data_IF_270048625008
#
_entry.id   IF_270048625008
#
_cell.length_a   1.000
_cell.length_b   1.000
_cell.length_c   1.000
_cell.angle_alpha   90.00
_cell.angle_beta   90.00
_cell.angle_gamma   90.00
#
_symmetry.space_group_name_H-M   'P 1'
#
loop_
_entity.id
_entity.type
_entity.pdbx_description
1 polymer ?
#
# COMPACT_ATOMS: atom_id res chain seq x y z
N UNK A 1 -35.02 -66.35 7.82
CA UNK A 1 -35.21 -64.89 8.95
C UNK A 1 -33.75 -64.19 9.06
N UNK A 2 -32.33 -64.55 8.59
CA UNK A 2 -31.27 -64.87 8.79
C UNK A 2 -30.74 -63.36 8.49
N UNK A 3 -31.01 -63.32 6.76
CA UNK A 3 -30.92 -62.02 5.97
C UNK A 3 -31.40 -60.46 6.81
N UNK A 4 -32.65 -61.16 7.38
CA UNK A 4 -33.41 -59.38 7.40
C UNK A 4 -32.24 -59.06 8.96
N UNK A 5 -32.12 -60.15 9.61
CA UNK A 5 -31.19 -59.70 11.15
C UNK A 5 -29.96 -59.22 10.57
N UNK A 6 -29.18 -59.93 9.39
CA UNK A 6 -27.74 -59.48 9.10
C UNK A 6 -27.52 -57.80 8.12
N UNK A 7 -28.55 -57.45 7.41
CA UNK A 7 -29.55 -56.07 7.04
C UNK A 7 -29.37 -55.41 7.93
N UNK A 8 -29.95 -55.70 9.24
CA UNK A 8 -30.21 -54.69 10.28
C UNK A 8 -28.65 -54.09 10.87
N UNK A 9 -27.97 -55.15 10.97
CA UNK A 9 -26.79 -54.35 11.54
C UNK A 9 -25.98 -53.97 10.59
N UNK A 10 -25.91 -53.96 9.25
CA UNK A 10 -24.97 -53.26 8.28
C UNK A 10 -25.90 -51.84 8.60
N UNK A 11 -27.00 -51.79 8.53
CA UNK A 11 -27.66 -50.69 8.28
C UNK A 11 -27.23 -49.67 9.41
N UNK A 12 -27.56 -50.21 11.08
CA UNK A 12 -26.90 -49.73 12.11
C UNK A 12 -25.23 -48.98 12.03
N UNK A 13 -24.65 -50.07 11.55
CA UNK A 13 -23.26 -49.25 11.50
C UNK A 13 -23.28 -48.45 10.40
N UNK A 14 -23.73 -48.15 9.11
CA UNK A 14 -24.07 -47.15 8.31
C UNK A 14 -24.00 -45.94 8.48
N UNK A 15 -25.68 -45.73 9.69
CA UNK A 15 -25.84 -44.91 10.69
C UNK A 15 -24.85 -44.47 11.66
N UNK A 16 -23.76 -44.88 11.96
CA UNK A 16 -23.14 -44.71 13.21
C UNK A 16 -22.27 -43.92 12.39
N UNK A 17 -21.72 -44.65 11.16
CA UNK A 17 -20.35 -43.74 10.26
C UNK A 17 -20.71 -43.00 9.42
N UNK A 18 -21.92 -42.43 9.08
CA UNK A 18 -22.67 -41.45 9.27
C UNK A 18 -22.36 -40.45 9.93
N UNK A 19 -23.20 -40.28 10.84
CA UNK A 19 -23.06 -39.32 12.45
C UNK A 19 -21.78 -39.14 12.45
N UNK A 20 -20.99 -39.98 12.55
CA UNK A 20 -19.34 -40.04 13.09
C UNK A 20 -18.85 -38.75 11.80
N UNK A 21 -19.22 -39.37 10.61
CA UNK A 21 -18.54 -38.51 9.41
C UNK A 21 -19.29 -37.08 9.81
N UNK A 22 -20.66 -36.62 9.83
CA UNK A 22 -20.80 -35.33 9.95
C UNK A 22 -20.38 -34.63 10.94
N UNK A 23 -20.12 -35.25 11.98
CA UNK A 23 -19.25 -34.65 13.37
C UNK A 23 -18.40 -34.16 13.03
N UNK A 24 -17.76 -35.17 12.24
CA UNK A 24 -16.05 -34.90 11.86
C UNK A 24 -15.67 -33.56 10.93
N UNK A 25 -16.85 -33.88 9.82
CA UNK A 25 -16.93 -32.40 8.92
C UNK A 25 -17.33 -30.99 9.36
N UNK A 26 -18.09 -31.06 10.42
CA UNK A 26 -18.76 -30.24 11.18
C UNK A 26 -17.52 -29.50 12.21
N UNK A 27 -16.64 -30.39 12.49
CA UNK A 27 -15.52 -29.63 13.46
C UNK A 27 -14.48 -29.76 12.64
N UNK A 28 -14.11 -30.00 11.31
CA UNK A 28 -12.85 -29.86 10.70
C UNK A 28 -13.75 -28.26 10.08
N UNK A 29 -14.63 -27.96 10.20
CA UNK A 29 -15.30 -26.62 9.47
C UNK A 29 -15.03 -25.45 10.35
N UNK A 30 -15.37 -25.98 11.65
CA UNK A 30 -15.41 -24.95 12.99
C UNK A 30 -13.54 -24.69 13.17
N UNK A 31 -12.80 -25.73 12.89
CA UNK A 31 -11.30 -25.71 13.08
C UNK A 31 -10.95 -24.23 11.79
N UNK A 32 -11.54 -24.62 10.93
CA UNK A 32 -10.36 -24.07 9.87
C UNK A 32 -11.66 -22.42 9.73
N UNK A 33 -12.73 -22.51 10.44
CA UNK A 33 -13.27 -21.22 10.55
C UNK A 33 -12.12 -20.32 11.77
N UNK A 34 -11.59 -21.02 12.89
CA UNK A 34 -11.60 -20.59 14.40
C UNK A 34 -9.62 -20.53 13.46
N UNK A 35 -9.09 -21.41 12.77
CA UNK A 35 -7.68 -21.25 12.21
C UNK A 35 -7.71 -19.72 11.24
N UNK A 36 -8.34 -19.51 10.61
CA UNK A 36 -8.71 -18.19 9.81
C UNK A 36 -9.21 -16.82 10.47
N UNK A 37 -9.85 -17.14 11.40
CA UNK A 37 -9.72 -15.74 12.69
C UNK A 37 -8.66 -15.70 13.43
N UNK A 38 -7.52 -17.05 13.53
CA UNK A 38 -6.58 -16.88 14.59
C UNK A 38 -5.02 -16.25 13.49
N UNK A 39 -5.12 -16.23 12.25
CA UNK A 39 -4.66 -15.78 11.18
C UNK A 39 -4.85 -14.32 10.95
N UNK A 40 -6.01 -13.94 10.60
CA UNK A 40 -6.51 -12.55 10.94
C UNK A 40 -6.25 -11.77 12.01
N UNK A 41 -6.07 -12.65 12.95
CA UNK A 41 -5.66 -11.92 14.25
C UNK A 41 -4.27 -12.10 14.72
N UNK A 42 -3.50 -12.81 14.53
CA UNK A 42 -2.07 -12.78 14.30
C UNK A 42 -1.15 -11.83 13.46
N UNK A 43 -1.79 -11.59 12.92
CA UNK A 43 -1.51 -10.61 11.58
C UNK A 43 -1.59 -9.15 12.25
N UNK A 44 -0.56 -8.77 12.64
CA UNK A 44 -0.59 -6.89 13.37
C UNK A 44 -1.25 -5.94 12.48
N UNK A 45 -1.00 -6.28 10.67
CA UNK A 45 -1.30 -5.42 10.03
C UNK A 45 -3.11 -5.02 9.85
N UNK A 46 -3.60 -6.43 10.45
CA UNK A 46 -4.89 -6.40 9.90
C UNK A 46 -5.43 -4.94 11.39
N UNK A 47 -5.40 -4.91 12.57
CA UNK A 47 -5.22 -3.65 13.18
C UNK A 47 -4.83 -2.60 13.31
N UNK A 48 -3.92 -2.38 12.21
CA UNK A 48 -3.59 -1.21 11.00
C UNK A 48 -4.78 -0.54 11.21
N UNK A 49 -5.58 0.32 12.20
CA UNK A 49 -6.11 1.62 11.61
C UNK A 49 -5.46 2.39 11.16
N UNK A 50 -5.32 2.21 9.69
CA UNK A 50 -4.79 3.53 8.82
C UNK A 50 -6.26 4.70 8.91
N UNK A 51 -5.81 5.32 10.07
CA UNK A 51 -6.59 6.57 10.23
C UNK A 51 -6.33 7.06 8.89
N UNK A 52 -7.41 7.50 7.98
CA UNK A 52 -7.66 8.53 6.65
C UNK A 52 -6.79 9.46 7.38
N UNK A 53 -5.43 9.41 6.37
CA UNK A 53 -4.55 10.61 7.22
C UNK A 53 -5.62 12.18 7.17
N UNK A 54 -5.89 12.89 7.85
CA UNK A 54 -6.90 14.05 7.59
C UNK A 54 -5.74 14.86 8.36
N UNK A 55 -5.17 15.77 6.63
CA UNK A 55 -4.84 16.65 6.89
C UNK A 55 -5.13 17.86 8.00
N UNK A 56 -6.34 18.07 8.52
CA UNK A 56 -6.23 18.47 10.05
C UNK A 56 -5.48 18.43 11.00
N UNK A 57 -5.13 16.54 11.24
CA UNK A 57 -4.75 16.33 12.25
C UNK A 57 -2.97 16.87 13.12
N UNK A 58 -3.41 17.87 13.43
CA UNK A 58 -2.18 18.39 14.21
C UNK A 58 -0.78 17.24 15.22
N UNK A 59 -1.33 15.86 14.75
CA UNK A 59 -0.24 14.83 15.27
C UNK A 59 0.55 14.14 14.39
N UNK A 60 0.16 14.50 12.90
CA UNK A 60 0.92 13.78 11.65
C UNK A 60 1.83 14.87 10.96
N UNK A 61 2.42 16.09 11.79
CA UNK A 61 3.20 17.37 11.17
C UNK A 61 4.37 16.75 12.25
N UNK A 62 5.26 16.99 11.29
CA UNK A 62 6.82 16.02 12.07
C UNK A 62 7.87 17.23 11.48
N UNK A 63 8.79 17.93 11.98
CA UNK A 63 9.95 18.37 11.55
C UNK A 63 10.98 17.54 11.35
N UNK A 64 11.74 17.10 9.88
CA UNK A 64 12.29 16.44 9.55
C UNK A 64 13.38 17.21 8.15
N UNK A 65 15.00 16.94 8.27
CA UNK A 65 15.38 17.75 7.18
C UNK A 65 15.98 16.54 6.47
N UNK A 66 16.99 17.06 5.32
CA UNK A 66 16.96 16.65 3.84
C UNK A 66 17.24 14.71 4.07
N UNK A 67 18.46 14.62 4.97
CA UNK A 67 19.05 13.40 5.52
C UNK A 67 17.75 12.39 5.81
N UNK A 68 16.58 12.92 6.89
CA UNK A 68 15.49 11.79 7.09
C UNK A 68 14.48 11.64 5.59
N UNK A 69 14.44 12.53 4.82
CA UNK A 69 13.40 12.53 3.23
C UNK A 69 14.06 11.26 2.22
N UNK A 70 15.86 11.01 2.43
CA UNK A 70 16.38 10.60 1.42
C UNK A 70 15.89 9.11 1.71
N UNK A 71 15.77 8.37 2.88
CA UNK A 71 15.23 6.72 2.90
C UNK A 71 13.85 6.74 2.37
N UNK A 72 13.29 7.56 2.50
CA UNK A 72 11.63 7.80 1.97
C UNK A 72 11.78 7.96 0.40
N UNK A 73 12.21 8.29 -0.03
CA UNK A 73 12.61 8.28 -1.29
C UNK A 73 13.67 6.88 -1.76
N UNK A 74 14.08 6.47 -1.31
CA UNK A 74 14.42 5.17 -1.61
C UNK A 74 13.25 4.14 -1.81
N UNK A 75 12.38 4.54 -1.01
CA UNK A 75 11.22 3.15 -0.42
C UNK A 75 10.19 3.70 -1.71
N UNK A 76 9.98 4.79 -2.49
CA UNK A 76 8.67 4.91 -2.98
C UNK A 76 8.43 4.26 -4.44
N UNK A 77 9.41 3.09 -4.79
CA UNK A 77 9.38 2.21 -5.56
C UNK A 77 8.83 1.09 -5.15
N UNK A 78 9.04 0.68 -4.13
CA UNK A 78 8.68 -0.35 -3.56
C UNK A 78 7.61 -0.25 -2.79
N UNK A 79 6.85 0.88 -1.74
CA UNK A 79 5.99 1.09 -1.13
C UNK A 79 5.13 2.37 -2.34
N UNK A 80 3.87 2.16 -2.48
CA UNK A 80 2.66 2.90 -3.48
C UNK A 80 2.70 4.23 -3.05
N UNK A 81 3.72 4.74 -3.01
CA UNK A 81 3.64 6.34 -2.04
C UNK A 81 3.52 7.17 -3.14
N UNK A 82 3.16 8.53 -3.08
CA UNK A 82 3.50 9.52 -3.57
C UNK A 82 4.29 10.70 -2.83
N UNK A 83 5.50 11.58 -3.57
CA UNK A 83 6.11 12.43 -2.86
C UNK A 83 6.35 13.39 -3.26
N UNK A 84 6.06 14.04 -2.96
CA UNK A 84 5.83 15.82 -2.96
C UNK A 84 6.04 16.82 -2.30
N UNK A 85 6.75 17.70 -3.12
CA UNK A 85 8.08 19.09 -2.30
C UNK A 85 7.10 20.53 -2.18
N UNK A 86 6.74 20.95 -1.06
CA UNK A 86 5.98 22.53 -1.22
C UNK A 86 7.42 23.60 -0.40
N UNK A 87 6.59 24.48 -0.98
CA UNK A 87 7.59 25.83 -0.20
C UNK A 87 7.06 25.93 0.87
N UNK A 88 6.98 27.12 1.24
CA UNK A 88 6.43 27.66 2.58
C UNK A 88 5.08 28.73 1.64
N UNK A 89 5.39 28.96 0.34
CA UNK A 89 3.94 29.60 0.33
C UNK A 89 3.11 28.78 -0.37
N UNK A 90 2.86 27.55 -0.12
CA UNK A 90 2.48 26.59 -1.00
C UNK A 90 2.31 26.04 -2.34
N UNK A 91 3.70 26.65 -2.86
CA UNK A 91 4.28 26.36 -4.56
C UNK A 91 4.63 25.60 -4.07
N UNK A 92 4.70 24.29 -5.39
CA UNK A 92 5.25 23.21 -5.37
C UNK A 92 7.17 23.07 -6.14
N UNK A 93 7.56 22.40 -5.16
CA UNK A 93 8.70 22.62 -6.06
C UNK A 93 9.09 21.18 -6.80
N UNK A 94 9.79 21.97 -7.92
CA UNK A 94 10.36 20.68 -8.65
C UNK A 94 11.50 20.29 -8.79
N UNK A 95 11.12 18.90 -8.74
CA UNK A 95 12.36 17.64 -8.55
C UNK A 95 13.16 17.44 -9.51
N UNK A 96 12.60 17.24 -10.68
CA UNK A 96 13.83 16.65 -11.98
C UNK A 96 12.63 16.84 -13.18
N UNK A 97 13.59 17.25 -14.31
CA UNK A 97 12.98 17.50 -15.40
C UNK A 97 12.88 16.52 -16.63
N UNK A 98 11.42 16.32 -16.77
CA UNK A 98 11.47 14.75 -17.56
C UNK A 98 11.20 15.16 -19.38
N UNK A 99 11.34 14.49 -20.52
CA UNK A 99 11.27 15.19 -21.22
C UNK A 99 10.86 16.67 -22.03
N UNK A 100 11.60 17.51 -21.37
CA UNK A 100 11.31 19.20 -21.33
C UNK A 100 10.41 19.15 -20.25
N UNK A 101 10.08 19.01 -19.41
CA UNK A 101 8.95 19.00 -18.83
C UNK A 101 9.39 19.18 -17.05
N UNK A 102 8.89 20.24 -16.49
CA UNK A 102 9.18 19.80 -15.11
C UNK A 102 8.18 18.97 -14.37
N UNK A 103 8.62 17.77 -13.43
CA UNK A 103 8.31 16.76 -12.65
C UNK A 103 7.95 17.27 -10.80
N UNK A 104 6.66 17.31 -10.66
CA UNK A 104 6.94 18.08 -9.31
C UNK A 104 6.51 16.98 -7.92
N UNK A 105 6.49 15.73 -8.52
CA UNK A 105 5.93 14.38 -7.32
C UNK A 105 7.21 13.26 -8.02
N UNK A 106 7.94 12.47 -6.91
CA UNK A 106 7.35 11.03 -7.28
C UNK A 106 6.71 10.14 -7.25
N UNK A 107 6.02 9.43 -8.66
CA UNK A 107 5.07 8.53 -8.42
C UNK A 107 5.28 7.70 -9.36
N UNK A 108 5.00 5.88 -8.68
CA UNK A 108 5.45 5.12 -9.96
C UNK A 108 4.89 4.91 -11.00
N UNK A 109 3.50 4.98 -11.13
CA UNK A 109 2.41 4.61 -11.29
C UNK A 109 2.45 6.01 -12.57
N UNK A 110 2.81 7.04 -12.63
CA UNK A 110 2.31 8.16 -13.56
C UNK A 110 3.90 8.12 -14.35
N UNK A 111 4.92 7.89 -13.33
CA UNK A 111 6.50 7.64 -14.35
C UNK A 111 6.46 6.42 -15.08
N UNK A 112 5.64 5.00 -15.36
CA UNK A 112 5.18 4.25 -15.91
C UNK A 112 4.55 4.71 -17.48
N UNK A 113 3.28 5.43 -16.67
CA UNK A 113 2.75 6.36 -17.74
C UNK A 113 3.34 6.97 -18.43
N UNK A 114 4.25 7.41 -18.03
CA UNK A 114 5.26 8.59 -19.36
C UNK A 114 6.09 7.82 -19.69
N UNK A 115 6.59 6.74 -19.46
CA UNK A 115 7.72 5.41 -20.04
C UNK A 115 8.89 6.53 -20.00
N UNK A 116 9.10 6.16 -18.12
CA UNK A 116 10.42 6.81 -18.27
C UNK A 116 11.50 5.84 -17.83
N UNK A 117 12.90 6.17 -18.66
CA UNK A 117 13.61 5.66 -18.75
C UNK A 117 14.31 4.72 -17.52
N UNK A 118 14.43 4.83 -16.65
CA UNK A 118 14.48 4.11 -15.19
C UNK A 118 13.57 2.88 -14.56
N UNK A 119 11.93 2.82 -15.29
CA UNK A 119 11.09 2.46 -14.88
C UNK A 119 12.00 0.42 -15.49
N UNK A 120 11.53 -0.29 -14.66
CA UNK A 120 11.89 -1.65 -15.00
C UNK A 120 12.88 -2.50 -14.23
N UNK A 121 14.13 -1.81 -13.42
CA UNK A 121 14.95 -2.14 -12.72
C UNK A 121 15.29 -1.67 -11.03
N UNK A 122 15.20 -2.33 -10.00
CA UNK A 122 15.45 -1.67 -8.73
C UNK A 122 16.58 -0.99 -8.59
N UNK A 123 17.78 -1.22 -9.35
CA UNK A 123 19.10 -0.44 -9.57
C UNK A 123 18.61 0.90 -10.33
N UNK A 124 17.95 0.93 -11.47
CA UNK A 124 17.94 1.96 -12.30
C UNK A 124 17.34 2.96 -11.36
N UNK A 125 16.48 2.73 -10.41
CA UNK A 125 15.38 3.30 -9.39
C UNK A 125 16.10 4.03 -8.43
N UNK A 126 17.25 3.10 -7.94
CA UNK A 126 18.14 3.82 -7.25
C UNK A 126 19.15 4.83 -7.57
N UNK A 127 19.46 4.55 -8.68
CA UNK A 127 20.70 5.44 -9.45
C UNK A 127 19.85 6.68 -9.82
N UNK A 128 18.52 6.54 -10.10
CA UNK A 128 17.65 7.93 -10.55
C UNK A 128 17.66 8.68 -9.43
N UNK A 129 17.49 8.02 -7.93
CA UNK A 129 16.81 8.73 -7.03
C UNK A 129 18.48 9.36 -6.24
N UNK A 130 19.40 8.61 -6.26
CA UNK A 130 21.17 9.21 -5.86
C UNK A 130 21.32 10.50 -6.64
N UNK A 131 21.30 9.89 -8.08
CA UNK A 131 21.59 11.29 -9.75
C UNK A 131 20.23 12.59 -8.49
N UNK A 132 19.14 12.16 -8.61
CA UNK A 132 18.19 13.73 -8.33
C UNK A 132 18.46 14.15 -6.72
N UNK A 133 18.50 13.41 -5.80
CA UNK A 133 19.30 13.37 -4.41
C UNK A 133 20.22 14.31 -4.18
N UNK A 134 21.58 13.82 -4.92
CA UNK A 134 22.81 14.85 -5.44
C UNK A 134 23.24 15.58 -6.22
N UNK A 135 22.51 15.86 -7.43
CA UNK A 135 22.36 16.88 -8.18
C UNK A 135 21.87 18.35 -8.03
N UNK A 136 20.30 18.16 -7.59
CA UNK A 136 18.96 19.11 -7.21
C UNK A 136 18.67 19.02 -5.90
N UNK A 137 18.52 17.73 -5.32
CA UNK A 137 17.72 18.13 -3.58
C UNK A 137 19.00 18.29 -3.05
N UNK A 138 20.16 17.58 -2.06
CA UNK A 138 20.59 18.27 -1.36
C UNK A 138 21.41 19.53 -1.65
N UNK A 139 22.04 20.33 -2.97
CA UNK A 139 22.46 21.13 -3.38
C UNK A 139 20.81 22.58 -2.98
N UNK A 140 20.45 22.47 -3.45
CA UNK A 140 18.86 23.54 -2.98
C UNK A 140 18.40 23.62 -1.90
N UNK A 141 18.20 21.76 -1.12
CA UNK A 141 17.87 22.19 0.46
C UNK A 141 18.29 21.68 0.68
N UNK A 142 19.48 20.74 1.22
CA UNK A 142 20.53 20.05 2.35
C UNK A 142 20.16 20.48 3.08
N UNK A 143 20.24 21.84 3.89
CA UNK A 143 19.91 22.40 4.98
C UNK A 143 19.10 23.01 5.22
N UNK A 144 17.98 22.49 4.85
CA UNK A 144 16.45 23.05 4.86
C UNK A 144 16.10 21.73 5.55
N UNK A 145 14.82 22.52 6.44
CA UNK A 145 13.74 21.86 7.45
C UNK A 145 12.51 21.67 6.66
N UNK A 146 11.83 20.99 6.87
CA UNK A 146 10.60 20.38 6.43
C UNK A 146 9.31 19.87 7.22
N UNK A 147 8.38 20.66 7.00
CA UNK A 147 7.25 19.82 7.84
C UNK A 147 6.80 17.93 6.96
N UNK A 148 6.67 17.27 7.63
CA UNK A 148 6.63 16.46 6.94
C UNK A 148 5.14 15.96 7.25
N UNK A 149 3.75 15.77 6.36
CA UNK A 149 2.82 15.52 6.42
C UNK A 149 2.02 14.12 5.47
N UNK A 150 1.42 13.20 6.56
CA UNK A 150 0.85 11.84 5.64
C UNK A 150 -0.48 12.54 5.04
N UNK A 151 -0.53 12.09 4.14
CA UNK A 151 -2.31 11.99 3.70
C UNK A 151 -2.50 10.80 2.54
N UNK A 152 -4.05 10.21 2.81
CA UNK A 152 -4.11 9.45 2.22
C UNK A 152 -5.13 10.05 1.13
N UNK A 153 -5.03 10.12 -0.39
CA UNK A 153 -5.78 10.07 -1.10
C UNK A 153 -5.71 9.01 -2.04
N UNK A 154 -7.44 9.05 -2.62
CA UNK A 154 -7.76 7.75 -3.71
C UNK A 154 -7.45 8.73 -5.06
N UNK A 155 -6.40 8.09 -5.89
CA UNK A 155 -6.12 9.00 -7.34
C UNK A 155 -7.02 8.10 -8.05
N UNK A 156 -7.81 8.50 -8.95
CA UNK A 156 -9.00 8.23 -9.83
C UNK A 156 -8.18 7.80 -11.18
N UNK A 157 -8.35 6.83 -12.09
CA UNK A 157 -7.56 6.73 -13.27
C UNK A 157 -8.68 7.40 -14.15
N UNK A 158 -8.58 8.64 -14.93
CA UNK A 158 -9.54 9.18 -15.74
C UNK A 158 -8.82 8.68 -16.96
N UNK A 159 -10.27 7.16 -17.34
CA UNK A 159 -9.84 6.90 -18.63
C UNK A 159 -10.43 8.27 -19.65
N UNK A 160 -10.63 8.74 -20.91
CA UNK A 160 -10.48 9.65 -21.64
C UNK A 160 -12.56 9.24 -22.48
N UNK A 161 -13.06 8.27 -21.42
CA UNK A 161 -14.60 8.25 -22.50
C UNK A 161 -15.39 8.07 -20.69
N UNK A 162 -14.44 8.92 -19.59
CA UNK A 162 -15.53 10.00 -18.58
C UNK A 162 -16.56 8.72 -18.11
N UNK A 163 -16.17 7.49 -17.84
CA UNK A 163 -16.45 6.41 -17.04
C UNK A 163 -15.52 6.15 -16.26
N UNK A 164 -15.54 6.73 -15.01
CA UNK A 164 -15.08 6.42 -13.92
C UNK A 164 -15.18 4.86 -12.99
N UNK A 165 -14.82 3.86 -13.00
CA UNK A 165 -14.77 2.57 -12.55
C UNK A 165 -14.71 2.60 -11.03
N UNK A 166 -15.46 1.97 -10.00
CA UNK A 166 -14.51 1.16 -9.08
C UNK A 166 -13.43 0.59 -8.84
N UNK A 167 -12.86 0.04 -9.78
CA UNK A 167 -12.05 -0.71 -9.94
C UNK A 167 -11.10 0.63 -10.03
N UNK A 168 -11.12 1.42 -10.64
CA UNK A 168 -10.03 2.58 -11.23
C UNK A 168 -9.43 3.59 -9.80
N UNK A 169 -10.30 3.28 -8.42
CA UNK A 169 -9.27 4.12 -7.70
C UNK A 169 -8.17 3.13 -6.65
N UNK A 170 -7.26 4.30 -7.26
CA UNK A 170 -5.79 3.26 -6.19
C UNK A 170 -6.16 4.17 -4.87
N UNK A 171 -6.13 3.55 -4.23
CA UNK A 171 -5.41 4.27 -2.27
C UNK A 171 -4.03 4.67 -2.73
N UNK A 172 -3.67 5.58 -2.50
CA UNK A 172 -2.28 5.65 -2.29
C UNK A 172 -1.77 6.80 -1.31
N UNK A 173 -0.47 6.33 -0.15
CA UNK A 173 -0.28 7.59 0.77
C UNK A 173 0.53 8.52 -0.40
N UNK A 174 0.05 10.32 0.22
CA UNK A 174 0.93 11.14 -0.01
C UNK A 174 1.71 11.24 0.82
N UNK A 175 3.10 11.87 0.83
CA UNK A 175 4.01 12.23 1.71
C UNK A 175 4.15 13.73 1.49
N UNK A 176 3.99 14.80 1.46
CA UNK A 176 4.35 16.36 1.37
C UNK A 176 5.25 16.27 2.22
N UNK A 177 5.93 17.33 1.73
CA UNK A 177 7.12 18.06 2.95
C UNK A 177 7.28 19.37 2.31
N UNK A 178 6.50 19.95 3.32
CA UNK A 178 6.19 21.57 2.99
C UNK A 178 7.59 21.95 3.73
N UNK A 179 8.44 23.41 3.37
CA UNK A 179 9.71 23.97 3.35
C UNK A 179 9.37 24.81 4.72
N UNK A 180 10.23 24.89 6.18
CA UNK A 180 10.07 25.67 6.99
C UNK A 180 10.85 26.99 6.76
N UNK A 181 10.04 28.03 6.88
CA UNK A 181 11.19 29.36 6.90
C UNK A 181 12.58 29.33 8.05
#
# INVERSE_FOLDING_TARGET
>A
MENASQALIIVFSIIIFVIALTISISMFSMARATSDFVIFKSDKTNYYEYNRVDETSKRNARVVSMEAIVPTLYRYYKENYRVEFYDNEGKQLEIYESAGNPIYYFDVDDEIERGEPWIGSQESFKNNVDKIVKEKLIPSYGNDRFEEKYSTEIFTKNDDTGKVTEEDKKEKIVIKYIKLK
#
